data_IF_021563475323
#
_entry.id   IF_021563475323
#
_cell.length_a   1.000
_cell.length_b   1.000
_cell.length_c   1.000
_cell.angle_alpha   90.00
_cell.angle_beta   90.00
_cell.angle_gamma   90.00
#
_symmetry.space_group_name_H-M   'P 1'
#
loop_
_entity.id
_entity.type
_entity.pdbx_description
1 polymer ?
#
# COMPACT_ATOMS: atom_id res chain seq x y z
N UNK A 1 -5.64 -8.60 30.65
CA UNK A 1 -4.90 -9.32 29.40
C UNK A 1 -4.55 -8.42 28.52
N UNK A 2 -3.53 -8.77 27.78
CA UNK A 2 -3.15 -8.12 26.50
C UNK A 2 -4.32 -8.36 25.05
N UNK A 3 -4.93 -7.25 24.77
CA UNK A 3 -5.98 -7.50 23.58
C UNK A 3 -5.03 -8.75 22.52
N UNK A 4 -5.92 -9.73 21.51
CA UNK A 4 -5.40 -10.73 20.66
C UNK A 4 -5.84 -10.11 19.70
N UNK A 5 -5.00 -9.64 18.55
CA UNK A 5 -5.08 -8.88 17.19
C UNK A 5 -5.18 -10.50 16.00
N UNK A 6 -5.90 -10.15 15.86
CA UNK A 6 -6.04 -11.05 14.10
C UNK A 6 -5.62 -10.41 12.93
N UNK A 7 -4.82 -10.50 11.99
CA UNK A 7 -4.34 -9.58 10.99
C UNK A 7 -4.15 -10.29 10.02
N UNK A 8 -5.04 -9.88 8.95
CA UNK A 8 -5.46 -10.70 7.54
C UNK A 8 -4.58 -9.55 6.45
N UNK A 9 -3.04 -9.68 6.35
CA UNK A 9 -2.64 -9.23 4.90
C UNK A 9 -3.19 -9.93 4.18
N UNK A 10 -3.20 -8.77 3.02
CA UNK A 10 -3.46 -9.65 1.60
C UNK A 10 -2.04 -9.35 0.91
N UNK A 11 -1.87 -10.19 0.13
CA UNK A 11 -0.29 -9.86 -0.49
C UNK A 11 -0.36 -9.35 -2.17
N UNK A 12 -1.64 -8.86 -2.09
CA UNK A 12 -1.93 -8.68 -3.48
C UNK A 12 -0.97 -7.42 -4.56
N UNK A 13 -0.50 -6.62 -3.35
CA UNK A 13 0.21 -5.57 -3.47
C UNK A 13 1.64 -5.32 -2.28
N UNK A 14 2.43 -4.72 -3.05
CA UNK A 14 3.82 -4.70 -1.52
C UNK A 14 3.47 -3.60 -0.34
N UNK A 15 2.33 -2.60 -0.91
CA UNK A 15 1.94 -1.90 0.02
C UNK A 15 1.11 -2.36 1.54
N UNK A 16 0.11 -3.21 0.61
CA UNK A 16 -0.55 -3.85 1.54
C UNK A 16 0.69 -4.72 2.82
N UNK A 17 1.58 -5.34 2.56
CA UNK A 17 2.19 -6.00 3.04
C UNK A 17 3.02 -5.18 4.05
N UNK A 18 4.03 -3.89 3.97
CA UNK A 18 4.49 -2.90 4.41
C UNK A 18 4.00 -2.53 5.27
N UNK A 19 2.02 -1.98 5.17
CA UNK A 19 1.46 -1.39 5.96
C UNK A 19 1.06 -2.37 7.20
N UNK A 20 0.97 -3.37 7.17
CA UNK A 20 0.52 -4.64 7.76
C UNK A 20 2.29 -4.94 8.66
N UNK A 21 3.18 -5.05 8.35
CA UNK A 21 4.28 -4.43 8.97
C UNK A 21 4.65 -3.54 9.73
N UNK A 22 4.62 -2.54 9.50
CA UNK A 22 4.40 -1.55 10.22
C UNK A 22 3.59 -1.78 11.71
N UNK A 23 2.04 -1.78 11.09
CA UNK A 23 0.96 -1.75 11.99
C UNK A 23 1.55 -3.10 12.92
N UNK A 24 1.87 -4.00 12.64
CA UNK A 24 2.43 -5.52 13.36
C UNK A 24 3.53 -4.84 14.30
N UNK A 25 4.25 -4.51 14.16
CA UNK A 25 5.53 -3.59 14.84
C UNK A 25 4.60 -2.72 16.01
N UNK A 26 3.92 -1.75 15.81
CA UNK A 26 3.49 -0.71 16.50
C UNK A 26 2.41 -1.20 18.12
N UNK A 27 1.43 -2.16 17.10
CA UNK A 27 0.61 -2.73 18.06
C UNK A 27 1.17 -3.39 19.31
N UNK A 28 1.86 -4.91 18.55
CA UNK A 28 3.47 -5.27 19.20
C UNK A 28 4.01 -4.48 20.35
N UNK A 29 4.55 -3.36 20.43
CA UNK A 29 5.32 -2.15 21.04
C UNK A 29 4.31 -1.69 21.97
N UNK A 30 2.71 -1.51 21.59
CA UNK A 30 1.40 -1.09 21.98
C UNK A 30 1.14 -2.09 23.40
N UNK A 31 1.97 -3.18 23.08
CA UNK A 31 1.42 -4.59 24.68
C UNK A 31 0.33 -5.35 23.89
N UNK A 32 -0.28 -5.57 22.52
CA UNK A 32 -0.90 -6.18 21.71
C UNK A 32 -0.34 -7.55 21.51
N UNK A 33 -1.03 -8.87 21.44
CA UNK A 33 -0.48 -9.99 21.11
C UNK A 33 -1.08 -9.62 19.70
N UNK A 34 -0.33 -9.82 18.60
CA UNK A 34 -0.45 -9.79 17.02
C UNK A 34 -0.43 -11.09 16.54
N UNK A 35 -1.27 -11.81 16.15
CA UNK A 35 -1.04 -13.04 15.36
C UNK A 35 -1.23 -12.27 13.90
N UNK A 36 -0.26 -12.79 12.47
CA UNK A 36 -0.47 -11.97 11.02
C UNK A 36 -1.13 -13.41 10.62
N UNK A 37 -1.83 -13.57 9.56
CA UNK A 37 -1.61 -14.07 8.35
C UNK A 37 -1.62 -13.39 6.96
N UNK A 38 -1.04 -14.16 5.81
CA UNK A 38 -1.77 -13.95 4.42
C UNK A 38 -1.79 -14.44 3.40
N UNK A 39 -1.97 -14.39 2.17
CA UNK A 39 -2.50 -15.28 1.28
C UNK A 39 -1.34 -15.79 0.29
N UNK A 40 -0.34 -15.40 -0.06
CA UNK A 40 0.75 -15.98 -0.48
C UNK A 40 2.01 -16.25 -0.02
N UNK A 41 2.51 -17.27 -0.83
CA UNK A 41 3.83 -18.12 -0.17
C UNK A 41 4.83 -16.17 -0.31
N UNK A 42 4.63 -15.30 -1.10
CA UNK A 42 5.65 -14.44 -0.94
C UNK A 42 5.34 -13.29 -0.04
N UNK A 43 3.97 -13.17 0.14
CA UNK A 43 3.46 -12.45 1.19
C UNK A 43 4.17 -12.88 2.38
N UNK A 44 4.34 -14.11 3.05
CA UNK A 44 5.05 -15.07 4.23
C UNK A 44 6.33 -14.35 4.16
N UNK A 45 7.18 -14.51 2.84
CA UNK A 45 8.57 -14.28 2.70
C UNK A 45 8.98 -13.17 2.39
N UNK A 46 8.12 -11.80 2.46
CA UNK A 46 8.02 -10.77 2.79
C UNK A 46 8.17 -10.23 4.13
N UNK A 47 7.19 -10.94 4.99
CA UNK A 47 6.45 -10.11 5.89
C UNK A 47 7.79 -10.77 7.14
N UNK A 48 8.52 -12.46 7.07
CA UNK A 48 9.40 -12.95 6.97
C UNK A 48 10.74 -12.45 7.59
N UNK A 49 11.22 -11.50 6.46
CA UNK A 49 12.05 -10.47 6.37
C UNK A 49 12.09 -9.38 7.30
N UNK A 50 11.03 -8.58 7.59
CA UNK A 50 10.63 -8.12 9.34
C UNK A 50 10.45 -8.35 10.56
N UNK A 51 11.00 -10.11 10.76
CA UNK A 51 10.65 -11.19 11.48
C UNK A 51 9.35 -11.54 11.99
N UNK A 52 8.16 -11.36 11.30
CA UNK A 52 6.89 -11.52 11.44
C UNK A 52 6.57 -12.87 11.01
N UNK A 53 6.15 -13.98 11.30
CA UNK A 53 5.56 -15.34 11.43
C UNK A 53 4.60 -14.99 10.77
N UNK A 54 3.85 -15.33 9.26
CA UNK A 54 2.33 -14.92 8.80
C UNK A 54 2.20 -16.45 7.92
N UNK A 55 1.76 -17.25 8.37
CA UNK A 55 1.57 -18.44 7.41
C UNK A 55 0.22 -18.05 6.93
N UNK A 56 0.08 -18.97 5.54
CA UNK A 56 -0.45 -18.59 4.37
C UNK A 56 -1.83 -19.31 4.67
N UNK A 57 -2.82 -18.48 5.04
CA UNK A 57 -4.30 -18.82 4.98
C UNK A 57 -4.91 -19.73 3.81
N UNK A 58 -5.06 -18.87 2.96
CA UNK A 58 -5.26 -19.55 1.28
C UNK A 58 -4.61 -18.83 0.83
N UNK A 59 -4.59 -19.34 -0.78
CA UNK A 59 -3.67 -18.85 -1.86
C UNK A 59 -5.20 -17.99 -2.14
N UNK A 60 -5.47 -17.02 -2.21
CA UNK A 60 -6.45 -15.85 -2.76
C UNK A 60 -5.94 -15.72 -4.75
N UNK A 61 -6.88 -15.01 -5.13
CA UNK A 61 -6.56 -14.57 -6.53
C UNK A 61 -6.03 -14.09 -6.44
N UNK A 62 -4.84 -14.06 -7.71
CA UNK A 62 -3.65 -13.38 -7.91
C UNK A 62 -4.02 -12.28 -9.25
N UNK A 63 -3.20 -11.06 -8.95
CA UNK A 63 -3.58 -10.12 -9.93
C UNK A 63 -2.59 -10.46 -10.86
N UNK A 64 -3.07 -10.68 -12.67
CA UNK A 64 -1.93 -10.79 -13.85
C UNK A 64 -1.82 -9.50 -14.40
N UNK A 65 -0.50 -9.67 -14.35
CA UNK A 65 0.22 -8.83 -15.66
C UNK A 65 1.14 -9.09 -16.88
N UNK A 66 1.12 -8.36 -17.66
CA UNK A 66 1.53 -8.60 -18.65
C UNK A 66 2.75 -8.29 -19.21
N UNK A 67 3.89 -8.55 -20.50
CA UNK A 67 5.08 -8.02 -20.51
C UNK A 67 5.54 -7.06 -20.34
N UNK A 68 4.43 -5.90 -20.63
CA UNK A 68 4.60 -4.58 -20.43
C UNK A 68 4.00 -3.83 -18.78
N UNK A 69 4.22 -4.71 -18.58
CA UNK A 69 3.64 -4.35 -16.59
C UNK A 69 2.13 -3.69 -16.67
N UNK A 70 1.50 -4.05 -17.83
CA UNK A 70 -0.06 -3.54 -17.70
C UNK A 70 -0.74 -4.97 -16.99
N UNK A 71 -1.90 -4.50 -15.68
CA UNK A 71 -2.60 -5.56 -15.03
C UNK A 71 -3.56 -5.80 -16.36
N UNK A 72 -3.84 -6.82 -16.53
CA UNK A 72 -4.35 -8.01 -17.08
C UNK A 72 -5.72 -8.14 -16.69
N UNK A 73 -6.57 -7.20 -17.09
CA UNK A 73 -8.22 -7.01 -16.05
C UNK A 73 -8.98 -8.29 -16.24
N UNK A 74 -9.10 -9.03 -17.63
CA UNK A 74 -9.76 -9.75 -17.87
C UNK A 74 -9.17 -11.23 -17.21
N UNK A 75 -7.68 -11.37 -17.24
CA UNK A 75 -7.32 -12.83 -16.76
C UNK A 75 -7.44 -12.57 -14.93
N UNK A 76 -7.22 -11.51 -14.12
CA UNK A 76 -7.57 -11.07 -13.31
C UNK A 76 -8.91 -10.91 -12.67
N UNK A 77 -9.75 -10.57 -13.69
CA UNK A 77 -11.34 -11.10 -13.37
C UNK A 77 -11.87 -11.95 -13.34
N UNK A 78 -11.31 -12.96 -14.45
CA UNK A 78 -11.52 -14.54 -14.12
C UNK A 78 -10.76 -15.12 -12.85
N UNK A 79 -10.14 -14.34 -12.57
CA UNK A 79 -9.55 -15.08 -11.47
C UNK A 79 -10.45 -15.05 -10.08
N UNK A 80 -10.47 -13.90 -9.91
CA UNK A 80 -11.80 -13.23 -9.56
C UNK A 80 -13.47 -14.19 -9.14
N UNK A 81 -13.65 -14.14 -10.68
CA UNK A 81 -14.81 -15.00 -10.69
C UNK A 81 -15.21 -16.38 -10.70
N UNK A 82 -14.09 -16.79 -10.99
CA UNK A 82 -13.36 -18.36 -10.63
C UNK A 82 -13.63 -18.68 -9.12
N UNK A 83 -12.96 -17.64 -8.07
CA UNK A 83 -12.87 -17.67 -6.83
C UNK A 83 -14.16 -17.47 -6.11
N UNK A 84 -15.03 -16.58 -6.88
CA UNK A 84 -16.80 -15.97 -6.59
C UNK A 84 -17.46 -17.39 -7.01
N UNK A 85 -17.37 -18.34 -7.97
CA UNK A 85 -18.12 -19.34 -8.71
C UNK A 85 -17.72 -20.37 -8.20
N UNK A 86 -16.59 -20.34 -7.12
CA UNK A 86 -16.26 -21.52 -6.27
C UNK A 86 -16.16 -21.63 -4.38
N UNK A 87 -17.80 -21.81 -4.47
CA UNK A 87 -17.98 -21.28 -2.58
C UNK A 87 -17.59 -22.49 -1.69
N UNK A 88 -16.97 -23.33 -2.41
CA UNK A 88 -16.64 -24.55 -1.36
C UNK A 88 -14.53 -24.12 -1.43
N UNK A 89 -13.89 -23.26 -1.77
CA UNK A 89 -13.07 -22.72 -1.32
C UNK A 89 -13.51 -21.19 -0.44
N UNK A 90 -14.30 -20.79 -0.42
CA UNK A 90 -14.75 -19.63 0.53
C UNK A 90 -15.04 -20.27 1.86
N UNK A 91 -15.75 -21.67 1.90
CA UNK A 91 -16.17 -21.92 3.17
C UNK A 91 -14.84 -22.70 3.58
N UNK A 92 -14.12 -23.41 2.84
CA UNK A 92 -12.78 -23.93 3.91
C UNK A 92 -11.87 -22.67 4.30
N UNK A 93 -12.01 -21.79 3.67
CA UNK A 93 -11.63 -20.56 4.05
C UNK A 93 -12.36 -19.50 5.38
N UNK A 94 -13.48 -20.17 5.29
CA UNK A 94 -14.10 -19.49 6.70
C UNK A 94 -14.10 -20.68 7.48
N UNK A 95 -14.12 -21.93 7.52
CA UNK A 95 -13.44 -23.05 8.20
C UNK A 95 -11.89 -22.75 9.25
N UNK A 96 -11.18 -22.57 8.24
CA UNK A 96 -9.83 -22.23 8.57
C UNK A 96 -10.21 -20.98 9.77
N UNK A 97 -10.31 -19.74 8.95
CA UNK A 97 -11.08 -18.60 9.77
C UNK A 97 -11.58 -18.42 11.52
N UNK A 98 -12.63 -19.45 11.24
CA UNK A 98 -12.90 -20.11 12.68
C UNK A 98 -12.42 -19.98 14.12
N UNK A 99 -11.35 -20.94 13.69
CA UNK A 99 -10.54 -20.99 14.79
C UNK A 99 -9.70 -19.54 15.68
N UNK A 100 -9.45 -19.25 14.59
CA UNK A 100 -8.25 -18.17 14.97
C UNK A 100 -9.44 -16.97 15.14
N UNK A 101 -10.58 -16.85 14.52
CA UNK A 101 -11.84 -15.82 15.47
C UNK A 101 -11.80 -15.67 16.08
N UNK A 102 -12.15 -16.97 17.16
CA UNK A 102 -12.49 -17.39 18.45
C UNK A 102 -11.64 -17.09 19.27
N UNK A 103 -10.36 -17.56 18.99
CA UNK A 103 -9.38 -16.58 19.62
C UNK A 103 -8.41 -15.20 19.63
N UNK A 104 -9.22 -14.46 19.00
CA UNK A 104 -9.13 -13.11 18.56
C UNK A 104 -10.15 -12.33 19.07
N UNK A 105 -9.73 -11.33 19.65
CA UNK A 105 -10.37 -9.86 20.37
C UNK A 105 -10.70 -8.95 19.24
N UNK A 106 -9.94 -8.89 18.13
CA UNK A 106 -10.12 -8.34 17.30
C UNK A 106 -10.02 -8.73 15.80
N UNK A 107 -10.06 -8.73 14.93
CA UNK A 107 -9.43 -9.42 13.23
C UNK A 107 -9.80 -8.10 12.41
N UNK A 108 -8.38 -8.24 12.14
CA UNK A 108 -8.25 -6.69 10.66
C UNK A 108 -8.41 -7.30 9.70
N UNK A 109 -9.16 -6.92 8.56
CA UNK A 109 -9.31 -7.61 7.25
C UNK A 109 -8.57 -6.24 6.42
N UNK A 110 -7.26 -6.40 5.95
CA UNK A 110 -6.50 -5.14 5.22
C UNK A 110 -7.25 -5.84 3.77
N UNK A 111 -7.73 -5.41 3.00
CA UNK A 111 -8.11 -5.56 1.74
C UNK A 111 -9.26 -6.24 1.23
N UNK A 112 -10.33 -6.81 1.74
CA UNK A 112 -11.22 -7.33 1.80
C UNK A 112 -11.01 -8.93 1.47
N UNK A 113 -10.42 -9.57 2.40
CA UNK A 113 -10.92 -11.06 1.97
C UNK A 113 -12.28 -11.37 1.68
N UNK A 114 -12.63 -12.86 0.88
CA UNK A 114 -14.13 -12.75 1.07
C UNK A 114 -14.75 -13.24 2.11
N UNK A 115 -14.04 -14.66 2.18
CA UNK A 115 -14.02 -15.17 3.77
C UNK A 115 -14.63 -13.95 4.70
N UNK A 116 -13.54 -12.80 5.16
CA UNK A 116 -14.06 -12.03 6.38
C UNK A 116 -14.81 -11.12 5.78
N UNK A 117 -15.07 -10.72 4.67
CA UNK A 117 -16.63 -10.07 3.93
C UNK A 117 -17.73 -10.99 4.60
N UNK A 118 -17.94 -12.18 4.41
CA UNK A 118 -18.86 -12.96 4.89
C UNK A 118 -18.82 -13.39 6.80
N UNK A 119 -17.91 -13.61 6.74
CA UNK A 119 -17.64 -13.44 8.59
C UNK A 119 -18.35 -12.39 9.18
N UNK A 120 -17.66 -10.70 8.68
CA UNK A 120 -17.77 -9.51 9.16
C UNK A 120 -19.23 -9.05 9.32
N UNK A 121 -20.47 -9.80 8.75
CA UNK A 121 -21.25 -9.15 8.79
C UNK A 121 -22.28 -10.34 9.87
N UNK A 122 -21.77 -11.19 9.71
CA UNK A 122 -22.52 -12.61 10.89
C UNK A 122 -22.77 -12.25 12.50
N UNK A 123 -23.85 -12.62 12.81
CA UNK A 123 -24.25 -12.15 14.06
C UNK A 123 -22.78 -12.39 14.95
N UNK A 124 -22.32 -13.88 15.02
CA UNK A 124 -21.49 -14.21 15.93
C UNK A 124 -19.77 -13.36 15.80
N UNK A 125 -19.86 -13.11 14.74
CA UNK A 125 -18.04 -12.40 14.24
C UNK A 125 -18.26 -10.99 14.24
N UNK A 126 -19.25 -10.47 13.91
CA UNK A 126 -19.40 -8.84 13.17
C UNK A 126 -18.59 -7.87 14.32
N UNK A 127 -19.19 -8.33 15.60
CA UNK A 127 -18.40 -7.16 16.52
C UNK A 127 -16.98 -7.61 17.01
N UNK A 128 -15.98 -8.51 16.02
CA UNK A 128 -14.82 -8.63 16.14
C UNK A 128 -13.53 -8.23 14.44
N UNK A 129 -14.68 -8.22 13.92
CA UNK A 129 -14.33 -8.43 12.19
C UNK A 129 -13.96 -6.37 11.57
N UNK A 130 -12.87 -5.58 11.35
CA UNK A 130 -12.16 -4.19 10.97
C UNK A 130 -11.96 -4.73 9.07
N UNK A 131 -12.57 -3.70 8.92
CA UNK A 131 -12.60 -3.94 7.43
C UNK A 131 -11.46 -2.48 7.46
N UNK A 132 -10.16 -2.69 6.62
CA UNK A 132 -9.38 -1.50 6.01
C UNK A 132 -9.15 -1.19 4.86
N UNK A 133 -9.07 -0.83 4.38
CA UNK A 133 -8.92 -0.54 2.73
C UNK A 133 -8.83 0.99 2.21
N UNK A 134 -8.09 0.98 1.24
CA UNK A 134 -7.59 2.84 0.42
C UNK A 134 -8.83 3.11 -0.47
N UNK A 135 -9.04 4.50 -0.04
CA UNK A 135 -9.98 5.42 -0.70
C UNK A 135 -10.57 4.74 -2.48
N UNK A 136 -9.20 4.68 -2.75
CA UNK A 136 -9.41 4.26 -4.32
C UNK A 136 -10.15 3.14 -4.41
N UNK A 137 -10.32 2.16 -3.63
CA UNK A 137 -10.59 1.33 -3.64
C UNK A 137 -12.47 1.20 -3.85
N UNK A 138 -12.76 1.21 -3.04
CA UNK A 138 -14.72 2.58 -2.93
C UNK A 138 -14.39 2.51 -4.64
N UNK A 139 -14.10 3.76 -5.25
CA UNK A 139 -14.32 3.57 -6.72
C UNK A 139 -13.89 2.43 -7.79
N UNK A 140 -12.63 1.61 -7.42
CA UNK A 140 -12.47 0.73 -7.92
C UNK A 140 -13.71 -0.26 -8.10
N UNK A 141 -14.71 -0.62 -7.18
CA UNK A 141 -15.69 -1.26 -6.74
C UNK A 141 -16.76 -0.62 -7.64
N UNK A 142 -17.14 0.24 -7.44
CA UNK A 142 -17.93 0.84 -8.40
C UNK A 142 -17.93 0.93 -10.21
N UNK A 143 -16.15 0.85 -10.38
CA UNK A 143 -15.91 1.22 -11.92
C UNK A 143 -15.51 -0.15 -12.43
N UNK A 144 -14.77 -0.74 -11.75
CA UNK A 144 -14.26 -2.11 -11.98
C UNK A 144 -15.13 -3.50 -12.77
N UNK A 145 -16.45 -3.10 -12.12
CA UNK A 145 -17.57 -4.05 -12.91
C UNK A 145 -18.45 -3.39 -13.54
N UNK A 146 -18.30 -2.27 -13.97
CA UNK A 146 -18.82 -1.40 -15.23
C UNK A 146 -18.51 -2.19 -16.97
N UNK A 147 -19.11 -2.60 -16.92
CA UNK A 147 -19.31 -3.11 -18.29
C UNK A 147 -18.69 -5.11 -18.58
N UNK A 148 -18.85 -5.02 -17.31
CA UNK A 148 -18.52 -6.50 -17.59
C UNK A 148 -18.87 -7.54 -17.36
N UNK A 149 -20.12 -7.11 -16.80
CA UNK A 149 -21.28 -7.72 -15.96
C UNK A 149 -22.62 -6.98 -16.10
N UNK A 150 -23.38 -7.73 -16.55
CA UNK A 150 -25.00 -6.37 -16.86
C UNK A 150 -24.99 -5.53 -15.80
N UNK A 151 -24.94 -4.76 -16.10
CA UNK A 151 -24.86 -3.19 -15.35
C UNK A 151 -25.83 -3.47 -13.86
N UNK A 152 -27.12 -4.40 -13.74
CA UNK A 152 -27.49 -4.95 -12.72
C UNK A 152 -27.16 -5.62 -11.50
N UNK A 153 -26.01 -6.60 -12.31
CA UNK A 153 -25.63 -7.75 -11.59
C UNK A 153 -24.36 -6.94 -11.00
N UNK A 154 -23.60 -5.81 -11.19
CA UNK A 154 -22.67 -5.48 -11.05
C UNK A 154 -22.91 -4.24 -9.49
N UNK A 155 -24.19 -3.91 -9.87
CA UNK A 155 -24.83 -2.96 -9.02
C UNK A 155 -25.22 -3.05 -7.44
N UNK A 156 -26.09 -4.91 -7.71
CA UNK A 156 -26.47 -5.72 -6.60
C UNK A 156 -25.64 -6.29 -5.77
N UNK A 157 -24.40 -7.01 -6.57
CA UNK A 157 -22.96 -7.20 -5.88
C UNK A 157 -22.51 -5.91 -5.19
N UNK A 158 -21.82 -5.03 -5.38
CA UNK A 158 -21.36 -3.97 -4.83
C UNK A 158 -22.34 -3.35 -3.94
N UNK A 159 -23.06 -3.65 -3.79
CA UNK A 159 -24.14 -3.55 -2.98
C UNK A 159 -24.49 -4.30 -1.70
N UNK A 160 -24.08 -5.66 -2.31
CA UNK A 160 -23.79 -6.83 -1.10
C UNK A 160 -22.60 -6.49 -0.31
N UNK A 161 -21.59 -6.00 -1.11
CA UNK A 161 -20.49 -5.72 -0.66
C UNK A 161 -19.98 -4.96 0.71
N UNK A 162 -21.08 -3.75 0.10
CA UNK A 162 -20.58 -2.69 0.81
C UNK A 162 -21.58 -2.86 2.04
N UNK A 163 -23.16 -3.47 1.82
CA UNK A 163 -23.62 -4.03 3.48
C UNK A 163 -22.86 -4.54 3.85
N UNK A 164 -22.15 -5.87 3.89
CA UNK A 164 -21.35 -6.58 4.63
C UNK A 164 -20.20 -5.90 5.32
N UNK A 165 -19.53 -4.53 4.24
CA UNK A 165 -18.50 -3.81 5.05
C UNK A 165 -19.41 -3.14 6.13
N UNK A 166 -21.03 -2.77 5.92
CA UNK A 166 -21.40 -1.87 6.76
C UNK A 166 -21.71 -2.68 8.03
N UNK A 167 -21.89 -3.65 7.80
CA UNK A 167 -22.05 -4.07 9.14
C UNK A 167 -21.60 -5.06 9.52
N UNK A 168 -19.46 -4.48 9.86
CA UNK A 168 -18.64 -5.31 10.52
C UNK A 168 -18.43 -4.09 11.66
N UNK A 169 -17.79 -4.67 12.81
CA UNK A 169 -17.58 -4.12 13.68
C UNK A 169 -16.70 -2.51 13.71
N UNK A 170 -16.41 -2.32 12.91
CA UNK A 170 -15.75 -0.91 11.93
C UNK A 170 -15.04 -0.98 10.49
N UNK A 171 -14.85 -0.20 9.87
CA UNK A 171 -14.45 0.21 8.36
C UNK A 171 -13.63 1.05 8.29
N UNK A 172 -12.15 1.04 8.03
CA UNK A 172 -11.19 2.40 7.99
C UNK A 172 -10.91 2.34 6.43
N UNK A 173 -11.31 3.67 5.91
CA UNK A 173 -10.26 3.60 5.23
C UNK A 173 -9.45 4.74 5.27
N UNK A 174 -8.57 4.77 4.42
CA UNK A 174 -7.01 5.07 4.64
C UNK A 174 -6.83 5.87 2.87
N UNK A 175 -6.14 7.14 3.23
CA UNK A 175 -5.72 7.52 1.78
C UNK A 175 -4.26 8.25 2.14
N UNK A 176 -3.72 8.77 1.55
CA UNK A 176 -2.18 9.73 1.63
C UNK A 176 -2.46 11.09 1.85
N UNK A 177 -4.19 11.62 1.10
CA UNK A 177 -4.21 12.31 1.50
C UNK A 177 -5.71 13.12 2.69
N UNK A 178 -5.45 12.38 3.46
CA UNK A 178 -6.18 12.45 4.80
C UNK A 178 -5.29 12.94 5.86
N UNK A 179 -5.75 14.50 6.34
CA UNK A 179 -5.11 14.97 7.51
C UNK A 179 -5.50 14.18 8.74
N UNK A 180 -6.43 15.33 9.41
CA UNK A 180 -6.61 14.44 10.61
C UNK A 180 -7.75 13.76 10.30
N UNK A 181 -7.67 12.79 11.64
CA UNK A 181 -8.89 11.24 11.81
C UNK A 181 -10.11 11.79 11.95
N UNK A 182 -10.83 11.28 10.96
CA UNK A 182 -12.29 11.58 10.78
C UNK A 182 -12.86 10.46 11.18
N UNK A 183 -14.17 10.42 12.08
CA UNK A 183 -15.19 9.36 12.51
C UNK A 183 -16.78 10.15 12.54
N UNK A 184 -17.38 9.00 11.39
CA UNK A 184 -18.66 9.60 11.60
C UNK A 184 -20.20 9.18 12.82
N UNK A 185 -19.47 8.27 13.76
CA UNK A 185 -20.16 7.93 15.08
C UNK A 185 -20.45 6.30 14.16
N UNK A 186 -20.79 5.82 13.24
CA UNK A 186 -21.43 4.42 12.78
C UNK A 186 -20.42 3.57 12.25
N UNK A 187 -18.90 3.93 12.83
CA UNK A 187 -17.71 2.82 13.19
C UNK A 187 -17.04 3.20 11.87
N UNK A 188 -17.26 4.20 11.13
CA UNK A 188 -16.33 4.41 9.49
C UNK A 188 -15.03 5.33 10.41
N UNK A 189 -14.16 5.28 9.85
CA UNK A 189 -13.11 5.86 10.16
C UNK A 189 -12.06 6.29 8.96
N UNK A 190 -11.69 7.55 8.63
CA UNK A 190 -10.82 7.73 7.63
C UNK A 190 -9.51 8.12 8.50
N UNK A 191 -7.77 7.55 8.20
CA UNK A 191 -7.21 7.78 8.58
C UNK A 191 -6.18 7.87 7.64
N UNK A 192 -4.89 8.50 7.52
CA UNK A 192 -3.70 8.81 7.09
C UNK A 192 -3.23 7.40 6.40
N UNK A 193 -2.87 7.54 5.71
CA UNK A 193 -1.89 6.14 5.26
C UNK A 193 -0.54 6.26 6.25
N UNK A 194 -0.52 5.08 6.90
CA UNK A 194 0.72 4.94 8.14
C UNK A 194 2.18 5.06 7.16
N UNK A 195 2.97 5.77 7.51
CA UNK A 195 4.29 5.45 6.73
C UNK A 195 5.68 4.93 8.22
N UNK A 196 6.49 4.33 7.58
CA UNK A 196 8.01 4.21 8.83
C UNK A 196 8.49 5.56 9.25
N UNK A 197 8.34 5.36 10.31
CA UNK A 197 9.27 6.34 11.20
C UNK A 197 10.48 6.59 10.75
N UNK A 198 11.62 7.68 10.31
CA UNK A 198 12.91 7.51 9.98
C UNK A 198 13.05 8.57 11.02
N UNK A 199 13.96 8.52 11.53
CA UNK A 199 14.90 9.06 12.20
C UNK A 199 15.20 10.81 11.64
N UNK A 200 15.68 11.73 12.42
CA UNK A 200 16.10 13.31 11.51
C UNK A 200 17.16 12.75 11.09
N UNK A 201 17.82 13.39 10.15
CA UNK A 201 19.00 13.16 9.63
C UNK A 201 20.36 14.11 9.81
N UNK A 202 21.36 13.93 10.41
CA UNK A 202 22.42 14.46 10.94
C UNK A 202 22.22 15.65 9.66
N UNK A 203 22.27 16.80 9.78
CA UNK A 203 22.21 18.30 8.49
C UNK A 203 23.67 17.76 7.88
N UNK A 204 24.74 17.26 8.09
CA UNK A 204 26.19 17.22 7.58
C UNK A 204 26.59 16.87 6.56
N UNK A 205 25.23 15.74 6.16
CA UNK A 205 25.94 14.73 4.74
C UNK A 205 25.05 15.83 3.23
N UNK A 206 26.30 16.30 2.62
CA UNK A 206 25.46 17.34 1.59
C UNK A 206 25.28 16.27 0.28
N UNK A 207 26.27 14.83 -0.18
CA UNK A 207 26.01 14.00 -0.85
C UNK A 207 24.67 13.45 -0.83
N UNK A 208 23.99 13.09 0.17
CA UNK A 208 22.80 12.21 0.10
C UNK A 208 22.08 13.44 -0.20
N UNK A 209 21.87 14.65 -0.07
CA UNK A 209 21.27 15.82 -0.38
C UNK A 209 21.15 15.49 -2.42
N UNK A 210 21.39 14.68 -2.74
CA UNK A 210 21.44 14.71 -4.30
C UNK A 210 21.26 13.40 -4.85
N UNK A 211 20.93 12.30 -3.92
CA UNK A 211 20.54 10.92 -4.70
C UNK A 211 18.98 11.24 -4.76
N UNK A 212 18.54 10.12 -5.71
CA UNK A 212 17.48 10.50 -6.18
C UNK A 212 17.15 8.37 -5.38
N UNK A 213 15.81 8.59 -4.73
CA UNK A 213 15.24 6.94 -4.23
C UNK A 213 14.22 6.30 -5.07
N UNK A 214 14.99 5.66 -6.22
CA UNK A 214 14.50 4.89 -6.73
C UNK A 214 13.42 3.65 -6.13
N UNK A 215 12.03 3.45 -5.97
CA UNK A 215 11.36 2.30 -6.19
C UNK A 215 10.54 1.30 -6.86
N UNK A 216 10.52 0.36 -7.48
CA UNK A 216 9.82 0.35 -8.65
C UNK A 216 9.32 -1.45 -8.17
N UNK A 217 8.16 -1.35 -8.31
CA UNK A 217 7.33 -2.78 -7.68
C UNK A 217 7.46 -3.72 -8.49
N UNK A 218 7.64 -5.13 -8.39
CA UNK A 218 8.00 -6.55 -8.61
C UNK A 218 7.17 -7.05 -10.57
N UNK A 219 6.27 -5.72 -10.26
CA UNK A 219 5.67 -6.13 -11.71
C UNK A 219 6.96 -4.81 -12.84
N UNK A 220 7.21 -3.59 -12.49
CA UNK A 220 8.20 -3.45 -13.68
C UNK A 220 9.31 -4.49 -13.69
N UNK A 221 9.56 -4.72 -14.90
CA UNK A 221 10.75 -6.05 -15.04
C UNK A 221 10.99 -5.51 -16.73
N UNK A 222 10.46 -4.59 -17.62
CA UNK A 222 10.42 -4.37 -18.86
C UNK A 222 12.33 -3.54 -18.72
N UNK A 223 13.39 -3.92 -19.27
CA UNK A 223 14.62 -3.74 -19.44
C UNK A 223 14.81 -2.24 -20.02
N UNK A 224 13.92 -1.73 -21.26
CA UNK A 224 14.58 -0.95 -21.60
C UNK A 224 13.73 0.25 -21.12
N UNK A 225 12.88 0.32 -19.96
CA UNK A 225 12.41 1.29 -18.70
C UNK A 225 13.36 1.44 -17.99
N UNK A 226 14.14 0.32 -17.38
CA UNK A 226 15.29 0.23 -16.70
C UNK A 226 16.04 1.23 -17.18
N UNK A 227 16.42 1.30 -18.50
CA UNK A 227 17.91 1.28 -19.29
C UNK A 227 17.58 3.23 -19.55
N UNK A 228 16.17 3.65 -20.07
CA UNK A 228 16.11 5.10 -20.25
C UNK A 228 15.49 5.64 -18.67
N UNK A 229 15.32 4.61 -17.38
CA UNK A 229 15.28 5.77 -16.14
C UNK A 229 16.63 6.19 -15.85
N UNK A 230 17.81 5.34 -15.42
CA UNK A 230 19.34 5.06 -15.73
C UNK A 230 19.31 6.00 -16.34
N UNK A 231 19.54 6.34 -17.51
CA UNK A 231 20.33 7.14 -18.47
C UNK A 231 19.73 8.58 -18.10
N UNK A 232 18.15 8.57 -17.97
CA UNK A 232 17.99 9.85 -17.76
C UNK A 232 17.73 10.46 -16.50
N UNK A 233 18.17 9.85 -15.48
CA UNK A 233 18.77 10.15 -14.14
C UNK A 233 20.18 10.35 -13.93
N UNK A 234 21.00 9.74 -15.07
CA UNK A 234 22.81 10.32 -15.05
C UNK A 234 22.64 11.31 -16.23
N UNK A 235 22.06 11.47 -17.16
CA UNK A 235 21.75 12.66 -17.94
C UNK A 235 21.47 14.08 -17.17
N UNK A 236 20.69 13.67 -15.94
CA UNK A 236 20.55 14.74 -14.94
C UNK A 236 21.76 15.20 -13.56
N UNK A 237 22.70 14.48 -14.27
CA UNK A 237 23.96 14.13 -13.37
C UNK A 237 23.28 13.85 -11.82
N UNK A 238 22.08 12.88 -11.22
CA UNK A 238 22.08 12.76 -10.19
C UNK A 238 22.11 11.07 -10.22
N UNK A 239 22.85 10.99 -8.87
CA UNK A 239 23.07 9.18 -8.47
C UNK A 239 21.63 9.39 -7.74
N UNK A 240 21.68 7.57 -8.23
CA UNK A 240 20.44 6.85 -7.94
C UNK A 240 20.65 5.69 -7.11
N UNK A 241 19.58 5.43 -5.76
CA UNK A 241 19.74 4.58 -4.94
C UNK A 241 18.33 3.69 -5.53
N UNK A 242 18.57 2.38 -6.81
CA UNK A 242 18.16 1.46 -7.38
C UNK A 242 17.41 1.02 -6.42
N UNK A 243 16.03 0.59 -6.18
CA UNK A 243 15.18 -0.86 -5.35
C UNK A 243 14.17 -0.89 -6.59
N UNK A 244 14.22 -2.08 -7.07
CA UNK A 244 12.82 -3.10 -8.02
C UNK A 244 13.76 -4.37 -8.15
N UNK A 245 12.61 -5.32 -7.36
CA UNK A 245 12.41 -6.74 -7.66
C UNK A 245 12.96 -7.62 -9.23
N UNK A 246 11.85 -6.51 -10.11
CA UNK A 246 12.14 -6.96 -11.04
C UNK A 246 13.35 -6.53 -11.76
N UNK A 247 14.40 -6.41 -11.57
CA UNK A 247 15.26 -5.60 -11.51
C UNK A 247 16.36 -6.38 -10.91
N UNK A 248 16.57 -7.08 -9.89
CA UNK A 248 17.29 -7.25 -9.31
C UNK A 248 18.43 -7.87 -9.84
N UNK A 249 18.22 -8.59 -11.62
CA UNK A 249 19.37 -9.52 -12.00
C UNK A 249 20.41 -8.26 -12.64
N UNK A 250 20.22 -6.62 -12.46
CA UNK A 250 20.79 -5.76 -13.13
C UNK A 250 21.80 -5.00 -11.88
N UNK A 251 22.84 -4.72 -12.22
CA UNK A 251 24.09 -3.92 -12.20
C UNK A 251 23.19 -3.04 -11.21
N UNK A 252 23.76 -2.69 -10.06
CA UNK A 252 23.37 -1.39 -8.90
C UNK A 252 21.64 -1.71 -8.50
N UNK A 253 20.79 -2.63 -9.15
CA UNK A 253 19.47 -2.61 -8.49
C UNK A 253 19.31 -3.62 -7.21
N UNK A 254 19.14 -3.05 -6.59
CA UNK A 254 18.89 -3.92 -4.94
C UNK A 254 17.13 -5.24 -5.40
N UNK A 255 17.13 -5.83 -4.71
CA UNK A 255 15.98 -6.50 -4.79
C UNK A 255 14.48 -5.81 -3.75
N UNK A 256 15.33 -5.59 -2.77
CA UNK A 256 15.31 -5.34 -1.60
C UNK A 256 15.95 -4.21 -0.88
N UNK A 257 15.57 -3.51 -0.13
CA UNK A 257 15.92 -2.65 0.87
C UNK A 257 15.15 -2.43 2.10
N UNK A 258 15.26 -3.09 3.15
CA UNK A 258 14.64 -2.85 4.37
C UNK A 258 14.78 -1.33 5.01
N UNK A 259 15.75 -0.46 4.36
CA UNK A 259 16.23 0.96 5.15
C UNK A 259 15.65 1.89 4.08
N UNK A 260 14.71 1.25 2.30
CA UNK A 260 14.77 2.02 1.63
C UNK A 260 13.74 3.55 1.63
N UNK A 261 13.00 3.57 2.97
CA UNK A 261 12.39 4.41 3.74
C UNK A 261 12.69 5.22 4.39
N UNK A 262 14.09 5.74 4.90
CA UNK A 262 14.91 6.26 4.82
C UNK A 262 15.95 6.61 4.20
N UNK A 263 16.35 5.97 3.31
CA UNK A 263 16.77 6.44 2.08
C UNK A 263 15.96 7.58 1.68
N UNK A 264 14.89 7.29 0.92
CA UNK A 264 13.66 8.02 0.49
C UNK A 264 13.73 9.41 1.65
N UNK A 265 13.33 9.26 2.79
CA UNK A 265 12.95 10.70 3.35
C UNK A 265 14.68 11.18 3.54
N UNK A 266 15.73 11.05 2.93
CA UNK A 266 16.93 11.46 2.81
C UNK A 266 17.05 11.76 1.26
N UNK A 267 17.03 11.08 0.66
CA UNK A 267 16.70 11.75 -0.94
C UNK A 267 16.55 13.36 -1.18
N UNK A 268 17.23 13.65 -2.79
CA UNK A 268 16.73 14.44 -3.34
C UNK A 268 15.19 14.89 -3.49
N UNK A 269 15.11 13.42 -4.09
CA UNK A 269 13.08 13.28 -4.64
C UNK A 269 13.30 12.08 -4.68
N UNK A 270 11.82 11.40 -5.08
CA UNK A 270 11.77 9.59 -4.77
C UNK A 270 11.02 9.69 -6.31
N UNK A 271 11.64 8.58 -6.70
CA UNK A 271 11.10 7.44 -7.81
C UNK A 271 10.22 6.95 -7.77
N UNK A 272 8.83 6.71 -8.21
CA UNK A 272 8.31 5.98 -8.29
C UNK A 272 6.76 5.55 -8.92
N UNK A 273 5.91 4.34 -9.15
CA UNK A 273 4.32 4.68 -9.51
C UNK A 273 3.55 5.40 -8.30
N UNK A 274 2.71 5.93 -9.07
CA UNK A 274 1.86 6.78 -8.20
C UNK A 274 1.42 5.88 -7.09
N UNK A 275 1.67 4.95 -6.46
CA UNK A 275 1.09 4.54 -5.62
C UNK A 275 0.64 4.59 -4.01
N UNK A 276 -0.09 4.25 -3.09
CA UNK A 276 -0.46 4.79 -1.81
C UNK A 276 0.31 5.04 -1.29
N UNK A 277 1.44 4.14 -1.16
CA UNK A 277 2.59 3.86 0.09
C UNK A 277 3.83 5.06 -0.24
N UNK A 278 3.83 5.39 -2.01
CA UNK A 278 5.05 6.64 -2.41
C UNK A 278 4.44 7.79 -2.22
N UNK A 279 3.48 8.33 -2.41
CA UNK A 279 2.95 9.37 -2.39
C UNK A 279 2.65 9.29 -0.80
N UNK A 280 2.06 8.51 0.12
CA UNK A 280 2.50 8.86 1.59
C UNK A 280 3.93 9.72 1.88
N UNK A 281 5.06 8.47 1.52
CA UNK A 281 6.49 9.00 1.84
C UNK A 281 6.72 10.35 1.23
N UNK A 282 6.12 10.78 0.12
CA UNK A 282 6.56 11.32 -0.08
C UNK A 282 5.47 13.18 0.48
N UNK A 283 4.58 12.94 0.93
CA UNK A 283 3.53 13.90 1.23
C UNK A 283 3.98 14.05 3.13
N UNK A 284 4.20 12.75 3.33
CA UNK A 284 4.85 12.59 5.27
C UNK A 284 6.69 13.51 5.72
N UNK A 285 7.53 12.52 4.33
CA UNK A 285 8.42 13.72 4.58
C UNK A 285 9.07 14.94 3.11
N UNK A 286 7.48 15.30 2.87
CA UNK A 286 7.85 16.63 2.23
C UNK A 286 8.94 16.65 0.72
N UNK A 287 8.79 15.26 0.58
CA UNK A 287 10.07 15.09 -0.80
C UNK A 287 8.84 15.16 -2.13
N UNK A 288 9.73 16.06 -3.01
CA UNK A 288 9.44 15.93 -4.49
C UNK A 288 9.37 14.55 -4.60
N UNK A 289 8.65 13.70 -5.76
CA UNK A 289 8.23 12.99 -6.35
C UNK A 289 7.89 13.03 -7.93
N UNK A 290 8.78 12.20 -8.47
CA UNK A 290 8.83 12.31 -9.50
C UNK A 290 7.78 10.26 -10.37
N UNK A 291 6.69 10.60 -10.38
CA UNK A 291 5.85 9.92 -10.78
C UNK A 291 5.83 8.99 -12.41
N UNK A 292 6.38 7.87 -12.18
CA UNK A 292 6.41 7.10 -13.56
C UNK A 292 5.46 6.46 -13.74
N UNK A 293 4.60 6.52 -15.15
CA UNK A 293 3.17 5.56 -15.18
C UNK A 293 3.64 5.10 -16.30
N UNK A 294 2.81 3.91 -15.94
CA UNK A 294 2.12 3.38 -17.31
C UNK A 294 1.22 3.30 -17.75
N UNK A 295 0.37 2.22 -18.55
CA UNK A 295 -1.11 2.98 -19.24
C UNK A 295 -2.03 1.87 -18.26
N UNK A 296 -2.04 2.63 -16.75
CA UNK A 296 -3.21 1.93 -15.56
C UNK A 296 -3.59 3.64 -15.44
N UNK A 297 -4.83 3.36 -15.35
CA UNK A 297 -5.85 4.54 -14.93
C UNK A 297 -5.89 4.90 -13.63
N UNK A 298 -5.63 4.15 -12.75
CA UNK A 298 -5.56 4.65 -11.28
C UNK A 298 -4.30 5.28 -11.01
N UNK A 299 -3.03 4.84 -11.69
CA UNK A 299 -2.11 5.84 -11.97
C UNK A 299 -1.82 6.98 -12.03
N UNK A 300 -2.75 6.95 -13.43
CA UNK A 300 -3.25 8.80 -13.61
C UNK A 300 -4.24 9.83 -12.99
N UNK A 301 -5.10 8.50 -12.06
CA UNK A 301 -5.95 9.48 -11.14
C UNK A 301 -5.35 9.58 -9.54
N UNK A 302 -4.21 8.97 -9.19
CA UNK A 302 -3.80 9.22 -7.69
C UNK A 302 -2.36 10.09 -8.05
N UNK A 303 -1.97 10.01 -9.32
CA UNK A 303 -1.26 11.52 -10.08
C UNK A 303 -2.02 12.14 -10.08
N UNK A 304 -3.25 12.33 -10.42
CA UNK A 304 -3.98 13.72 -10.59
C UNK A 304 -4.26 14.20 -8.94
N UNK A 305 -4.22 13.61 -8.62
CA UNK A 305 -4.83 13.76 -6.70
C UNK A 305 -3.34 14.06 -6.34
N UNK A 306 -2.30 13.79 -6.34
CA UNK A 306 -0.90 14.55 -5.72
C UNK A 306 -0.83 15.67 -6.35
N UNK A 307 -1.25 16.79 -7.41
CA UNK A 307 -1.74 17.47 -8.02
C UNK A 307 -2.31 18.58 -6.76
N UNK A 308 -3.40 17.95 -7.20
CA UNK A 308 -4.19 18.63 -6.18
C UNK A 308 -4.05 18.64 -4.51
N UNK A 309 -3.52 17.91 -4.27
CA UNK A 309 -2.65 18.31 -2.48
C UNK A 309 -1.59 19.14 -2.54
N UNK A 310 -1.08 19.16 -3.46
CA UNK A 310 0.37 20.48 -3.92
C UNK A 310 1.31 19.75 -3.65
N UNK A 311 1.77 18.44 -3.76
CA UNK A 311 3.00 17.65 -3.70
C UNK A 311 3.99 18.21 -4.65
N UNK A 312 4.86 18.40 -4.73
CA UNK A 312 6.05 18.73 -5.49
C UNK A 312 6.67 17.41 -6.17
N UNK A 313 5.67 17.32 -7.77
CA UNK A 313 6.07 16.20 -8.46
C UNK A 313 6.19 16.82 -10.04
N UNK A 314 6.65 15.76 -10.84
CA UNK A 314 6.62 15.32 -12.01
C UNK A 314 5.93 14.04 -12.85
N UNK A 315 5.39 13.75 -13.48
CA UNK A 315 4.87 12.75 -14.35
C UNK A 315 5.93 12.50 -15.66
N UNK A 316 6.09 11.12 -15.50
CA UNK A 316 6.82 10.67 -16.78
C UNK A 316 6.07 9.54 -17.53
N UNK A 317 5.70 9.62 -18.96
CA UNK A 317 4.47 7.99 -19.12
C UNK A 317 5.74 7.15 -19.67
N UNK A 318 5.66 6.11 -19.21
CA UNK A 318 6.65 5.28 -20.13
C UNK A 318 5.61 4.60 -21.32
N UNK A 319 5.97 4.46 -22.62
CA UNK A 319 5.34 3.97 -24.00
C UNK A 319 6.29 3.61 -24.96
N UNK A 320 6.79 2.87 -24.06
CA UNK A 320 8.63 1.33 -25.05
C UNK A 320 9.22 2.58 -25.90
N UNK A 321 9.31 4.08 -25.70
CA UNK A 321 10.67 4.20 -26.08
C UNK A 321 11.59 4.96 -25.34
N UNK A 322 12.64 3.84 -25.18
CA UNK A 322 13.74 4.56 -23.97
C UNK A 322 14.17 5.84 -24.33
N UNK A 323 14.50 6.51 -25.61
CA UNK A 323 15.41 7.84 -25.59
C UNK A 323 14.78 8.43 -25.36
N UNK A 324 13.01 8.60 -25.73
CA UNK A 324 12.24 9.76 -24.90
C UNK A 324 11.80 9.85 -23.40
N UNK A 325 11.59 8.44 -23.35
CA UNK A 325 11.50 8.57 -21.72
C UNK A 325 12.92 8.85 -21.15
N UNK A 326 14.01 8.51 -21.59
CA UNK A 326 15.41 9.50 -21.02
C UNK A 326 15.35 10.62 -20.60
N UNK A 327 14.91 11.23 -21.74
CA UNK A 327 14.55 13.09 -22.26
C UNK A 327 13.95 13.49 -21.00
N UNK A 328 12.60 12.61 -21.02
CA UNK A 328 11.69 13.13 -20.20
C UNK A 328 12.11 13.39 -18.27
N UNK A 329 12.82 12.22 -18.66
CA UNK A 329 13.34 11.67 -17.02
C UNK A 329 14.48 12.74 -16.71
N UNK A 330 15.09 12.43 -17.36
CA UNK A 330 16.31 14.39 -16.87
C UNK A 330 15.61 15.13 -16.77
N UNK A 331 14.80 15.69 -17.78
CA UNK A 331 13.99 17.25 -17.32
C UNK A 331 13.19 17.02 -16.33
N UNK A 332 12.46 16.24 -16.12
CA UNK A 332 11.92 16.12 -15.02
C UNK A 332 12.64 16.08 -13.19
N UNK A 333 13.98 15.00 -13.40
CA UNK A 333 15.08 15.03 -12.56
C UNK A 333 15.39 16.58 -12.20
N UNK A 334 16.04 17.80 -13.10
CA UNK A 334 16.37 18.99 -13.25
C UNK A 334 15.23 19.48 -12.24
N UNK A 335 14.56 20.21 -12.83
CA UNK A 335 13.48 20.40 -11.64
C UNK A 335 12.78 20.12 -11.02
N UNK A 336 13.06 19.22 -10.68
CA UNK A 336 12.59 18.49 -9.03
C UNK A 336 13.87 18.73 -8.05
N UNK A 337 15.23 18.56 -8.35
CA UNK A 337 16.18 18.68 -7.77
C UNK A 337 16.26 20.35 -7.46
N UNK A 338 15.79 21.79 -8.07
CA UNK A 338 15.61 23.01 -8.02
C UNK A 338 14.74 23.31 -6.65
N UNK A 339 13.52 22.51 -6.90
CA UNK A 339 12.36 22.09 -6.12
C UNK A 339 12.58 21.75 -4.79
N UNK A 340 14.22 20.78 -4.19
CA UNK A 340 14.18 20.11 -3.22
C UNK A 340 15.00 21.10 -2.50
N UNK A 341 16.34 21.63 -3.08
CA UNK A 341 16.63 22.31 -2.41
C UNK A 341 16.14 23.67 -1.38
N UNK A 342 14.99 24.23 -1.26
CA UNK A 342 14.01 25.05 -1.12
C UNK A 342 13.68 24.50 0.33
N UNK A 343 13.65 22.69 0.61
CA UNK A 343 13.01 22.10 0.89
C UNK A 343 13.76 21.90 2.42
N UNK A 344 15.10 21.53 2.81
CA UNK A 344 15.97 21.14 3.35
C UNK A 344 15.54 21.49 4.90
N UNK A 345 14.53 22.32 5.18
CA UNK A 345 14.68 22.62 6.33
C UNK A 345 13.29 21.61 6.98
N UNK A 346 12.30 20.79 6.25
CA UNK A 346 11.20 20.09 6.55
C UNK A 346 11.44 19.17 6.96
N UNK A 347 12.09 18.20 7.30
CA UNK A 347 12.66 16.58 7.84
C UNK A 347 12.01 16.53 9.42
N UNK A 348 12.56 17.42 10.26
CA UNK A 348 11.70 17.59 11.35
C UNK A 348 10.40 16.89 11.74
N UNK A 349 9.75 17.78 10.69
CA UNK A 349 7.78 17.84 11.03
C UNK A 349 7.65 16.11 10.32
N UNK A 350 8.58 15.64 9.35
CA UNK A 350 8.06 14.53 8.98
C UNK A 350 8.22 12.80 9.78
N UNK A 351 9.17 13.45 10.72
CA UNK A 351 9.35 12.03 11.46
C UNK A 351 8.30 12.01 12.49
N UNK A 352 7.70 13.28 12.93
CA UNK A 352 6.64 13.17 14.29
C UNK A 352 5.12 13.12 13.54
N UNK A 353 4.78 13.52 12.17
CA UNK A 353 3.65 13.67 11.37
C UNK A 353 3.51 11.66 10.95
N UNK A 354 4.84 11.15 10.66
CA UNK A 354 4.87 9.59 10.90
C UNK A 354 4.64 9.16 12.17
N UNK A 355 5.29 9.04 13.61
CA UNK A 355 4.49 8.75 14.88
C UNK A 355 3.44 9.15 14.64
N UNK A 356 2.87 10.43 14.48
CA UNK A 356 1.36 10.63 14.88
C UNK A 356 0.65 9.39 13.70
N UNK A 357 0.84 9.55 12.70
CA UNK A 357 -0.20 8.40 12.09
C UNK A 357 -0.16 7.15 12.72
N UNK A 358 1.02 7.00 13.09
CA UNK A 358 1.12 5.21 13.45
C UNK A 358 0.38 5.20 14.59
N UNK A 359 0.38 6.47 15.80
CA UNK A 359 -0.56 6.14 16.82
C UNK A 359 -1.77 6.61 16.99
N UNK A 360 -2.12 6.66 15.91
CA UNK A 360 -3.41 6.84 15.67
C UNK A 360 -4.30 5.82 14.96
N UNK A 361 -3.17 5.21 14.08
CA UNK A 361 -3.54 3.84 13.36
C UNK A 361 -3.34 2.39 14.96
N UNK A 362 -2.82 2.58 15.73
CA UNK A 362 -2.46 1.74 16.76
C UNK A 362 -3.06 2.34 17.79
N UNK A 363 -4.11 3.91 18.67
CA UNK A 363 -4.96 3.91 18.83
C UNK A 363 -6.04 3.11 18.88
N UNK A 364 -6.45 3.10 17.58
CA UNK A 364 -7.99 3.11 17.28
C UNK A 364 -8.00 1.32 17.16
N UNK A 365 -7.14 0.93 16.76
CA UNK A 365 -6.95 -0.73 16.66
C UNK A 365 -6.92 -1.66 18.08
N UNK A 366 -5.85 -1.43 18.56
CA UNK A 366 -6.05 -1.49 20.40
C UNK A 366 -7.08 -0.96 21.04
N UNK A 367 -7.22 0.72 21.07
CA UNK A 367 -8.78 0.50 21.77
C UNK A 367 -10.35 -0.53 21.31
N UNK A 368 -10.33 -0.91 20.39
CA UNK A 368 -10.93 -1.87 19.38
C UNK A 368 -11.23 -2.81 19.97
N UNK A 369 -9.78 -3.39 20.00
CA UNK A 369 -9.68 -4.85 20.45
C UNK A 369 -9.37 -5.00 22.21
N UNK A 370 -9.53 -4.22 23.18
CA UNK A 370 -9.48 -4.17 24.02
C UNK A 370 -10.89 -3.81 25.06
N UNK A 371 -11.40 -3.33 24.25
CA UNK A 371 -12.97 -3.16 24.84
C UNK A 371 -13.41 -4.32 24.30
N UNK A 372 -13.09 -5.13 22.74
CA UNK A 372 -13.95 -6.71 22.76
C UNK A 372 -13.33 -7.28 23.69
N UNK A 373 -12.01 -7.57 24.14
CA UNK A 373 -11.48 -8.23 25.42
C UNK A 373 -12.23 -8.53 26.47
N UNK A 374 -12.99 -7.07 27.14
CA UNK A 374 -13.75 -6.89 28.40
C UNK A 374 -14.85 -7.67 28.43
N UNK A 375 -15.58 -7.84 27.02
CA UNK A 375 -16.91 -8.74 27.11
C UNK A 375 -17.03 -10.07 27.21
#
# INVERSE_FOLDING_TARGET
MPPRILYLATADARGHLMRAQLRTHALREAGAQVRVLTTSDEGARFLAGFGIDAPVLSRHYAVQFDTQQNMLRRETDRNVALYMFRPERMLRDVWRLRAHLRDADLVVNDSFHPALLLMGWLPIWRRKVVHVYGASLRHALETNFSGRMPGFVARVFGRIVAWQIDRSLARIEHDFAYGEPQHDGHGRHRLATPVAVVDAVDRGDATRQRVAAVYLNPHFQEPALADGLEQGLADAGVPAHLVGEGYAHRPHWHARDEHWIEAAAHSAFIVSAPGMAALSIAAVYRKPILLLLTDQPEQAINAGRAAQLGLAHRVVVWRGDAPKFARAVAGAAEELLAASADGAARNADGRQAAIERLRQWVGLLYGLAAANAQR
#
